data_IF_281055585390
#
_entry.id   IF_281055585390
#
_cell.length_a   1.000
_cell.length_b   1.000
_cell.length_c   1.000
_cell.angle_alpha   90.00
_cell.angle_beta   90.00
_cell.angle_gamma   90.00
#
_symmetry.space_group_name_H-M   'P 1'
#
loop_
_entity.id
_entity.type
_entity.pdbx_description
1 polymer ?
#
# COMPACT_ATOMS: atom_id res chain seq x y z
N UNK A 1 1.09 -23.61 2.57
CA UNK A 1 0.76 -21.51 2.37
C UNK A 1 0.34 -20.81 3.52
N UNK A 2 1.22 -19.54 4.07
CA UNK A 2 0.60 -19.11 4.93
C UNK A 2 -0.09 -17.97 4.84
N UNK A 3 -1.58 -18.28 5.17
CA UNK A 3 -2.48 -17.15 5.50
C UNK A 3 -2.22 -16.22 6.52
N UNK A 4 -1.66 -15.18 6.00
CA UNK A 4 -1.36 -13.96 6.99
C UNK A 4 -2.65 -13.32 6.71
N UNK A 5 -3.65 -13.43 7.99
CA UNK A 5 -4.58 -12.77 8.29
C UNK A 5 -4.61 -10.95 8.87
N UNK A 6 -4.78 -10.27 7.99
CA UNK A 6 -4.11 -8.98 8.45
C UNK A 6 -5.80 -8.43 8.95
N UNK A 7 -5.49 -8.51 10.28
CA UNK A 7 -6.76 -8.49 10.69
C UNK A 7 -7.14 -6.55 11.59
N UNK A 8 -6.20 -6.03 10.97
CA UNK A 8 -6.39 -4.41 11.46
C UNK A 8 -5.72 -3.44 10.65
N UNK A 9 -5.60 -3.55 9.26
CA UNK A 9 -5.70 -2.87 8.16
C UNK A 9 -5.83 -2.05 8.36
N UNK A 10 -6.23 -0.86 8.33
CA UNK A 10 -7.75 -0.10 8.13
C UNK A 10 -6.91 0.80 6.92
N UNK A 11 -7.53 0.82 5.75
CA UNK A 11 -7.05 0.99 4.03
C UNK A 11 -6.74 2.74 4.24
N UNK A 12 -7.30 3.57 5.23
CA UNK A 12 -6.60 4.92 5.19
C UNK A 12 -5.41 5.28 5.57
N UNK A 13 -5.29 4.05 6.69
CA UNK A 13 -3.98 4.18 7.62
C UNK A 13 -2.82 4.05 6.74
N UNK A 14 -3.23 2.80 6.06
CA UNK A 14 -2.19 2.21 5.03
C UNK A 14 -1.67 3.08 3.85
N UNK A 15 -2.76 4.10 3.19
CA UNK A 15 -2.67 5.16 1.92
C UNK A 15 -1.75 6.01 2.55
N UNK A 16 -2.33 6.53 3.35
CA UNK A 16 -1.48 7.86 4.58
C UNK A 16 -0.08 7.51 4.77
N UNK A 17 0.45 6.27 5.29
CA UNK A 17 1.46 5.72 5.24
C UNK A 17 2.34 5.54 4.19
N UNK A 18 1.90 5.12 2.71
CA UNK A 18 2.29 5.39 1.24
C UNK A 18 2.46 6.93 0.91
N UNK A 19 1.72 7.62 1.22
CA UNK A 19 1.96 8.98 0.98
C UNK A 19 3.22 9.79 1.19
N UNK A 20 3.16 8.86 2.63
CA UNK A 20 4.61 9.79 3.81
C UNK A 20 5.78 9.03 2.95
N UNK A 21 5.47 7.63 2.55
CA UNK A 21 6.97 7.56 1.79
C UNK A 21 6.98 7.70 0.56
N UNK A 22 6.11 8.25 -0.35
CA UNK A 22 6.11 9.07 -1.64
C UNK A 22 6.64 10.20 -1.45
N UNK A 23 6.05 11.46 -0.23
CA UNK A 23 6.80 12.48 -0.10
C UNK A 23 8.29 12.47 0.13
N UNK A 24 9.02 11.46 1.12
CA UNK A 24 10.58 10.72 1.25
C UNK A 24 11.25 10.59 0.15
N UNK A 25 10.59 9.75 -0.79
CA UNK A 25 11.09 9.17 -2.00
C UNK A 25 10.99 10.42 -2.86
N UNK A 26 10.33 11.31 -3.04
CA UNK A 26 10.73 13.08 -3.82
C UNK A 26 11.69 13.81 -2.97
N UNK A 27 12.06 13.77 -1.96
CA UNK A 27 12.73 14.52 -0.85
C UNK A 27 14.27 14.10 -1.53
N UNK A 28 14.61 12.51 -1.56
CA UNK A 28 15.39 11.76 -1.71
C UNK A 28 15.98 11.83 -3.20
N UNK A 29 14.93 11.87 -4.28
CA UNK A 29 14.88 11.52 -5.34
C UNK A 29 15.86 12.98 -6.19
N UNK A 30 16.46 13.89 -5.06
CA UNK A 30 17.38 14.78 -5.51
C UNK A 30 18.90 14.34 -5.61
N UNK A 31 19.01 12.89 -5.04
CA UNK A 31 20.25 12.01 -5.00
C UNK A 31 19.57 10.96 -6.48
N UNK A 32 20.25 11.22 -7.70
CA UNK A 32 20.22 10.12 -8.10
C UNK A 32 20.65 8.63 -8.25
N UNK A 33 20.25 7.49 -7.08
CA UNK A 33 21.09 6.59 -7.21
C UNK A 33 20.15 5.83 -7.15
N UNK A 34 20.52 4.47 -7.16
CA UNK A 34 20.16 2.97 -7.42
C UNK A 34 18.49 2.38 -6.52
N UNK A 35 19.14 3.25 -5.30
CA UNK A 35 18.68 3.46 -3.76
C UNK A 35 16.63 3.80 -4.48
N UNK A 36 16.79 5.37 -5.56
CA UNK A 36 15.71 5.93 -5.81
C UNK A 36 14.74 5.10 -6.58
N UNK A 37 15.32 4.01 -7.38
CA UNK A 37 14.59 2.84 -8.44
C UNK A 37 14.22 1.91 -7.95
N UNK A 38 14.67 1.63 -6.78
CA UNK A 38 14.15 0.71 -5.69
C UNK A 38 12.95 0.85 -4.91
N UNK A 39 12.77 2.20 -4.49
CA UNK A 39 12.22 2.83 -3.34
C UNK A 39 10.78 3.37 -4.82
N UNK A 40 11.00 3.72 -5.93
CA UNK A 40 9.92 3.36 -6.90
C UNK A 40 9.35 2.26 -7.00
N UNK A 41 10.24 1.12 -7.16
CA UNK A 41 9.30 -0.34 -7.45
C UNK A 41 8.82 -0.42 -5.86
N UNK A 42 8.86 -0.18 -4.75
CA UNK A 42 8.24 -0.61 -3.69
C UNK A 42 7.15 0.04 -3.26
N UNK A 43 7.49 1.53 -3.68
CA UNK A 43 6.09 2.07 -3.43
C UNK A 43 4.77 1.64 -4.37
N UNK A 44 5.20 1.85 -5.63
CA UNK A 44 4.62 0.38 -6.63
C UNK A 44 3.50 -0.81 -6.24
N UNK A 45 4.42 -1.35 -5.70
CA UNK A 45 3.94 -3.02 -4.80
C UNK A 45 3.16 -2.40 -3.20
N UNK A 46 3.32 -1.83 -2.83
CA UNK A 46 2.73 -0.96 -1.91
C UNK A 46 1.48 -0.13 -1.96
N UNK A 47 0.87 0.79 -3.32
CA UNK A 47 -0.17 0.73 -3.94
C UNK A 47 -1.23 -0.20 -4.17
N UNK A 48 -0.38 -1.45 -4.81
CA UNK A 48 -0.88 -2.28 -5.33
C UNK A 48 -1.86 -3.31 -4.13
N UNK A 49 -0.75 -3.76 -3.11
CA UNK A 49 -1.56 -3.96 -1.69
C UNK A 49 -2.42 -3.08 -1.22
N UNK A 50 -2.45 -1.94 -1.11
CA UNK A 50 -3.70 -1.04 -0.96
C UNK A 50 -4.86 -1.35 -1.45
N UNK A 51 -5.02 -0.86 -2.98
CA UNK A 51 -5.93 -1.03 -3.48
C UNK A 51 -6.55 -2.92 -3.76
N UNK A 52 -5.85 -4.13 -3.29
CA UNK A 52 -5.92 -5.27 -2.85
C UNK A 52 -7.05 -5.30 -1.89
N UNK A 53 -6.69 -4.69 -0.84
CA UNK A 53 -6.80 -4.68 0.74
C UNK A 53 -8.45 -3.72 0.82
N UNK A 54 -8.50 -2.73 -0.42
CA UNK A 54 -9.60 -1.54 -0.57
C UNK A 54 -10.56 -2.41 -1.47
N UNK A 55 -10.30 -2.78 -2.46
CA UNK A 55 -10.90 -4.17 -2.75
C UNK A 55 -12.10 -5.39 -2.25
N UNK A 56 -11.31 -6.08 -1.50
CA UNK A 56 -12.15 -7.22 -0.75
C UNK A 56 -12.57 -6.42 0.51
N UNK A 57 -12.31 -5.37 1.15
CA UNK A 57 -13.16 -4.47 2.26
C UNK A 57 -14.79 -4.24 1.29
N UNK A 58 -14.17 -4.00 0.13
CA UNK A 58 -15.77 -3.30 -0.50
C UNK A 58 -16.49 -4.82 -0.73
N UNK A 59 -15.97 -6.00 -1.06
CA UNK A 59 -16.49 -7.03 -1.51
C UNK A 59 -17.30 -7.84 -0.23
N UNK A 60 -16.19 -7.55 1.32
CA UNK A 60 -17.00 -8.06 2.27
C UNK A 60 -17.63 -7.16 2.51
N UNK A 61 -18.28 -6.16 2.69
CA UNK A 61 -19.36 -4.74 2.34
C UNK A 61 -20.16 -5.91 1.11
N UNK A 62 -20.22 -6.05 0.14
CA UNK A 62 -21.11 -6.59 -1.21
C UNK A 62 -21.79 -7.41 -0.50
N UNK A 63 -21.21 -8.18 0.67
CA UNK A 63 -21.91 -9.65 0.45
C UNK A 63 -23.09 -9.45 1.78
N UNK A 64 -24.33 -9.00 0.97
CA UNK A 64 -25.44 -9.17 1.92
C UNK A 64 -25.57 -10.72 2.90
N UNK A 65 -25.50 -10.29 4.60
CA UNK A 65 -25.84 -11.44 4.99
C UNK A 65 -27.03 -12.38 4.60
N UNK A 66 -26.25 -13.46 4.30
CA UNK A 66 -27.58 -14.83 3.77
C UNK A 66 -28.22 -15.58 5.30
#
# INVERSE_FOLDING_TARGET
MTTITLRDVDPRTIHRQITQLEAMQQQMSKDAGADTEAMKETLRLLHQIEETIRHDAREAHHMPHH
#
